data_IF_364807934057
#
_entry.id   IF_364807934057
#
_cell.length_a   1.000
_cell.length_b   1.000
_cell.length_c   1.000
_cell.angle_alpha   90.00
_cell.angle_beta   90.00
_cell.angle_gamma   90.00
#
_symmetry.space_group_name_H-M   'P 1'
#
loop_
_entity.id
_entity.type
_entity.pdbx_description
1 polymer ?
#
# COMPACT_ATOMS: atom_id res chain seq x y z
N UNK A 1 6.17 -13.73 1.07
CA UNK A 1 5.91 -12.60 1.72
C UNK A 1 5.44 -11.40 1.49
N UNK A 2 4.13 -11.52 1.87
CA UNK A 2 3.23 -10.57 1.41
C UNK A 2 3.73 -9.09 2.26
N UNK A 3 3.46 -7.96 1.07
CA UNK A 3 3.72 -6.74 1.57
C UNK A 3 2.39 -6.12 2.62
N UNK A 4 1.67 -7.19 3.25
CA UNK A 4 0.62 -7.34 3.97
C UNK A 4 0.93 -7.28 5.36
N UNK A 5 0.76 -6.30 6.48
CA UNK A 5 0.75 -6.57 7.66
C UNK A 5 -0.47 -7.40 8.15
N UNK A 6 -0.65 -8.81 8.48
CA UNK A 6 -1.88 -8.94 9.45
C UNK A 6 -2.04 -9.42 10.46
N UNK A 7 -3.12 -8.92 10.72
CA UNK A 7 -3.50 -9.55 12.48
C UNK A 7 -4.60 -10.67 12.26
N UNK A 8 -5.37 -11.22 13.29
CA UNK A 8 -5.74 -11.88 13.32
C UNK A 8 -7.19 -11.87 12.49
N UNK A 9 -7.73 -10.94 12.56
CA UNK A 9 -8.51 -10.58 11.25
C UNK A 9 -8.55 -10.60 9.87
N UNK A 10 -6.54 -11.09 9.43
CA UNK A 10 -6.53 -10.94 8.39
C UNK A 10 -5.89 -9.89 8.04
N UNK A 11 -5.68 -9.26 6.44
CA UNK A 11 -4.88 -7.92 6.22
C UNK A 11 -5.40 -7.00 6.94
N UNK A 12 -4.77 -5.63 7.40
CA UNK A 12 -4.98 -4.96 7.62
C UNK A 12 -4.11 -3.18 7.37
N UNK A 13 -3.63 -3.59 6.55
CA UNK A 13 -2.85 -2.55 6.09
C UNK A 13 -1.13 -2.98 5.17
N UNK A 14 -0.52 -2.21 4.37
CA UNK A 14 0.86 -2.32 3.66
C UNK A 14 1.50 -2.06 5.00
N UNK A 15 3.17 -2.05 4.11
CA UNK A 15 4.23 -2.13 4.84
C UNK A 15 4.82 -0.90 4.24
N UNK A 16 4.63 0.24 4.38
CA UNK A 16 5.10 1.62 4.19
C UNK A 16 6.67 2.04 3.80
N UNK A 17 7.73 1.11 4.73
CA UNK A 17 9.18 1.36 4.52
C UNK A 17 9.89 0.43 3.09
N UNK A 18 8.24 -0.14 2.20
CA UNK A 18 9.19 -0.89 1.06
C UNK A 18 8.74 0.44 -0.01
N UNK A 19 7.85 1.36 0.14
CA UNK A 19 7.40 2.22 -0.91
C UNK A 19 8.60 3.01 -1.22
N UNK A 20 9.61 3.68 -0.66
CA UNK A 20 10.48 4.78 -1.12
C UNK A 20 11.70 3.73 -2.18
N UNK A 21 11.68 2.17 -1.84
CA UNK A 21 12.66 1.07 -2.25
C UNK A 21 11.81 0.99 -3.61
N UNK A 22 10.83 1.02 -3.86
CA UNK A 22 9.84 0.56 -5.29
C UNK A 22 9.58 1.91 -5.94
N UNK A 23 9.65 3.11 -5.91
CA UNK A 23 9.81 4.32 -6.32
C UNK A 23 10.67 4.86 -6.57
N UNK A 24 11.94 4.38 -6.00
CA UNK A 24 13.34 4.21 -6.56
C UNK A 24 13.18 3.70 -7.50
N UNK A 25 13.04 2.58 -7.53
CA UNK A 25 13.16 1.26 -8.36
C UNK A 25 11.95 1.71 -10.28
N UNK A 26 11.28 2.65 -9.95
CA UNK A 26 10.85 2.51 -11.21
C UNK A 26 10.69 4.18 -11.47
N UNK A 27 11.75 4.66 -10.50
CA UNK A 27 12.53 6.24 -11.34
C UNK A 27 11.31 7.07 -11.16
N UNK A 28 10.41 7.56 -10.23
CA UNK A 28 9.75 8.03 -9.94
C UNK A 28 10.25 9.48 -9.37
N UNK A 29 10.15 10.39 -10.00
CA UNK A 29 10.63 12.68 -9.32
C UNK A 29 10.40 12.44 -8.14
N UNK A 30 11.01 12.90 -7.13
CA UNK A 30 10.77 13.13 -5.63
C UNK A 30 9.43 14.01 -5.60
N UNK A 31 9.44 14.95 -6.49
CA UNK A 31 8.40 16.02 -6.84
C UNK A 31 6.97 15.42 -6.68
N UNK A 32 6.93 13.58 -6.93
CA UNK A 32 5.65 12.61 -7.79
C UNK A 32 5.35 12.41 -6.17
N UNK A 33 6.76 11.58 -5.19
CA UNK A 33 6.41 11.17 -4.20
C UNK A 33 5.28 11.03 -3.41
N UNK A 34 4.69 12.19 -2.81
CA UNK A 34 3.53 12.63 -2.11
C UNK A 34 2.45 12.36 -3.33
N UNK A 35 1.84 12.51 -4.48
CA UNK A 35 0.65 12.29 -4.87
C UNK A 35 0.74 10.70 -5.20
N UNK A 36 1.98 9.92 -5.46
CA UNK A 36 1.94 8.73 -5.43
C UNK A 36 1.66 7.78 -4.50
N UNK A 37 2.37 8.68 -3.45
CA UNK A 37 1.97 7.89 -2.32
C UNK A 37 0.40 7.93 -2.25
N UNK A 38 -0.16 9.02 -2.06
CA UNK A 38 -1.80 9.17 -1.88
C UNK A 38 -2.52 8.37 -2.78
N UNK A 39 -1.91 8.15 -3.92
CA UNK A 39 -2.63 6.90 -4.69
C UNK A 39 -2.52 5.24 -4.64
N UNK A 40 -1.52 5.42 -3.50
CA UNK A 40 -1.35 4.15 -2.78
C UNK A 40 -1.93 4.02 -1.78
N UNK A 41 -2.45 4.92 -1.10
CA UNK A 41 -3.50 4.80 0.17
C UNK A 41 -4.70 4.74 0.31
N UNK A 42 -5.50 5.44 -1.19
CA UNK A 42 -6.69 4.86 -2.17
C UNK A 42 -6.76 3.54 -2.23
N UNK A 43 -5.80 3.43 -3.18
CA UNK A 43 -5.49 1.40 -3.36
C UNK A 43 -5.91 0.52 -2.41
N UNK A 44 -5.01 0.80 -0.82
CA UNK A 44 -4.96 -0.11 -0.20
C UNK A 44 -6.35 0.12 0.60
N UNK A 45 -7.17 1.23 1.04
CA UNK A 45 -8.28 1.61 1.24
C UNK A 45 -9.67 0.86 0.63
N UNK A 46 -9.59 0.74 -0.57
CA UNK A 46 -10.67 0.23 -1.84
C UNK A 46 -9.93 -1.26 -1.65
N UNK A 47 -9.17 -1.97 -1.56
CA UNK A 47 -8.70 -3.20 -1.60
C UNK A 47 -9.09 -3.71 0.13
N UNK A 48 -8.43 -3.38 1.26
CA UNK A 48 -9.14 -3.56 2.29
C UNK A 48 -10.85 -3.91 2.64
N UNK A 49 -11.20 -2.56 2.05
CA UNK A 49 -12.90 -2.91 1.98
C UNK A 49 -13.59 -4.22 1.34
N UNK A 50 -12.56 -4.08 0.00
CA UNK A 50 -12.58 -5.60 -0.74
C UNK A 50 -12.58 -6.95 0.36
N UNK A 51 -11.61 -6.91 0.47
CA UNK A 51 -11.13 -8.13 1.51
C UNK A 51 -11.85 -8.36 2.62
N UNK A 52 -12.65 -7.39 3.24
CA UNK A 52 -13.19 -7.23 4.60
C UNK A 52 -15.07 -7.59 3.97
N UNK A 53 -15.48 -7.07 2.81
CA UNK A 53 -16.33 -7.59 2.28
C UNK A 53 -16.82 -8.52 1.85
N UNK A 54 -15.58 -9.72 1.70
CA UNK A 54 -15.42 -11.11 0.97
C UNK A 54 -15.25 -12.30 2.34
N UNK A 55 -15.62 -11.37 3.47
CA UNK A 55 -15.92 -12.32 4.83
C UNK A 55 -17.19 -12.35 5.44
#
# INVERSE_FOLDING_TARGET
>A
MTQWRCGPGGPTGLVYSEIPVVMRYLSIPEADHGEVFDAVRVMESAALEAIHQEK
#
